data_IF_022439740602
#
_entry.id   IF_022439740602
#
_cell.length_a   1.000
_cell.length_b   1.000
_cell.length_c   1.000
_cell.angle_alpha   90.00
_cell.angle_beta   90.00
_cell.angle_gamma   90.00
#
_symmetry.space_group_name_H-M   'P 1'
#
loop_
_entity.id
_entity.type
_entity.pdbx_description
1 polymer ?
#
# COMPACT_ATOMS: atom_id res chain seq x y z
N UNK A 1 55.66 -5.61 17.82
CA UNK A 1 54.03 -6.10 17.10
C UNK A 1 53.42 -5.78 17.45
N UNK A 2 53.57 -4.30 16.97
CA UNK A 2 51.98 -3.63 16.52
C UNK A 2 51.84 -2.66 15.69
N UNK A 3 52.74 -2.77 14.64
CA UNK A 3 53.11 -2.40 13.13
C UNK A 3 52.59 -3.41 12.27
N UNK A 4 52.18 -4.93 12.38
CA UNK A 4 52.20 -5.89 11.24
C UNK A 4 50.77 -6.02 11.01
N UNK A 5 50.13 -5.46 12.49
CA UNK A 5 48.44 -5.71 12.06
C UNK A 5 48.07 -4.56 11.38
N UNK A 6 48.38 -3.29 11.24
CA UNK A 6 47.91 -2.69 10.64
C UNK A 6 47.81 -2.56 9.13
N UNK A 7 48.87 -3.50 8.55
CA UNK A 7 49.08 -3.22 7.19
C UNK A 7 48.13 -4.62 6.81
N UNK A 8 47.76 -5.33 7.39
CA UNK A 8 46.99 -6.55 7.31
C UNK A 8 45.52 -6.42 7.05
N UNK A 9 45.08 -4.30 7.41
CA UNK A 9 43.63 -3.88 7.51
C UNK A 9 43.74 -3.78 6.44
N UNK A 10 45.11 -3.20 5.69
CA UNK A 10 45.04 -1.90 4.06
C UNK A 10 44.98 -2.60 3.33
N UNK A 11 45.38 -3.94 3.08
CA UNK A 11 44.88 -4.42 1.55
C UNK A 11 43.96 -5.06 1.69
N UNK A 12 42.57 -4.67 1.94
CA UNK A 12 41.08 -5.33 2.22
C UNK A 12 40.71 -4.37 1.28
N UNK A 13 40.96 -3.27 0.84
CA UNK A 13 40.35 -1.82 0.94
C UNK A 13 40.44 -1.30 -0.73
N UNK A 14 41.55 -2.15 -1.07
CA UNK A 14 41.83 -1.68 -2.87
C UNK A 14 41.37 -2.38 -4.40
N UNK A 15 40.49 -2.56 -3.94
CA UNK A 15 39.61 -3.29 -4.88
C UNK A 15 37.99 -2.73 -5.36
N UNK A 16 38.05 -1.33 -5.09
CA UNK A 16 36.95 -0.50 -5.62
C UNK A 16 37.31 0.97 -5.93
N UNK A 17 38.01 0.73 -7.14
CA UNK A 17 38.69 1.85 -7.97
C UNK A 17 37.00 2.84 -8.67
N UNK A 18 36.97 3.57 -7.83
CA UNK A 18 35.96 4.44 -7.77
C UNK A 18 35.77 5.15 -9.53
N UNK A 19 35.03 5.29 -10.05
CA UNK A 19 34.49 5.61 -11.49
C UNK A 19 34.60 6.80 -11.36
N UNK A 20 35.92 8.32 -11.01
CA UNK A 20 35.69 8.94 -11.13
C UNK A 20 35.12 10.05 -12.26
N UNK A 21 33.96 10.41 -12.19
CA UNK A 21 33.51 11.38 -13.41
C UNK A 21 33.74 12.68 -13.07
N UNK A 22 35.09 13.51 -13.80
CA UNK A 22 34.94 14.79 -13.53
C UNK A 22 34.06 15.22 -14.91
N UNK A 23 32.60 15.90 -14.21
CA UNK A 23 31.26 16.78 -15.18
C UNK A 23 31.96 17.85 -15.55
N UNK A 24 32.36 18.72 -16.72
CA UNK A 24 32.58 19.93 -16.90
C UNK A 24 31.50 20.66 -16.69
N UNK A 25 31.64 21.62 -15.11
CA UNK A 25 30.62 22.72 -15.24
C UNK A 25 30.18 24.29 -15.83
N UNK A 26 30.13 23.64 -17.31
CA UNK A 26 29.65 24.58 -18.22
C UNK A 26 28.66 25.25 -18.91
N UNK A 27 27.51 24.65 -17.74
CA UNK A 27 26.07 24.71 -18.06
C UNK A 27 25.54 24.85 -16.45
N UNK A 28 26.12 25.85 -15.77
CA UNK A 28 24.72 26.34 -14.83
C UNK A 28 23.73 26.11 -15.02
N UNK A 29 22.97 26.38 -15.83
CA UNK A 29 21.47 26.06 -15.76
C UNK A 29 21.57 25.78 -14.35
N UNK A 30 20.49 26.80 -13.71
CA UNK A 30 19.66 26.16 -12.39
C UNK A 30 18.89 24.63 -13.15
N UNK A 31 19.80 23.88 -12.63
CA UNK A 31 18.97 22.34 -12.45
C UNK A 31 18.67 22.46 -11.40
N UNK A 32 16.78 22.81 -11.71
CA UNK A 32 16.08 22.70 -10.45
C UNK A 32 15.65 20.93 -10.68
N UNK A 33 16.29 20.52 -9.06
CA UNK A 33 16.02 19.28 -8.54
C UNK A 33 14.27 19.15 -9.01
N UNK A 34 14.10 18.27 -9.92
CA UNK A 34 12.39 17.61 -9.60
C UNK A 34 12.24 16.89 -8.34
N UNK A 35 11.22 17.22 -8.05
CA UNK A 35 11.09 15.71 -6.80
C UNK A 35 11.50 14.49 -7.84
N UNK A 36 12.04 13.45 -6.48
CA UNK A 36 12.17 12.29 -7.13
C UNK A 36 10.89 11.80 -7.15
N UNK A 37 10.51 10.88 -8.18
CA UNK A 37 9.20 9.83 -8.24
C UNK A 37 8.91 9.70 -6.98
N UNK A 38 7.91 9.91 -6.04
CA UNK A 38 7.97 9.54 -5.09
C UNK A 38 7.04 8.22 -4.34
N UNK A 39 8.05 7.27 -3.70
CA UNK A 39 7.47 6.13 -3.03
C UNK A 39 5.74 6.21 -2.71
N UNK A 40 4.93 6.20 -3.67
CA UNK A 40 3.73 5.89 -3.35
C UNK A 40 2.60 6.65 -2.66
N UNK A 41 3.23 8.00 -2.67
CA UNK A 41 2.54 8.83 -2.12
C UNK A 41 1.29 9.58 -2.81
N UNK A 42 -0.07 9.89 -1.79
CA UNK A 42 -1.07 10.38 -2.94
C UNK A 42 -0.57 11.87 -2.82
N UNK A 43 -0.93 12.28 -3.66
CA UNK A 43 -0.85 13.80 -3.92
C UNK A 43 -2.38 14.35 -4.38
N UNK A 44 -3.00 13.51 -3.94
CA UNK A 44 -4.84 14.04 -4.09
C UNK A 44 -5.64 14.63 -2.36
N UNK A 45 -5.05 13.92 -1.67
CA UNK A 45 -5.69 14.77 -0.51
C UNK A 45 -4.33 14.02 0.50
N UNK A 46 -4.50 14.87 1.49
CA UNK A 46 -4.09 15.30 2.91
C UNK A 46 -5.01 14.70 3.98
N UNK A 47 -5.11 13.89 4.37
CA UNK A 47 -6.08 13.42 5.93
C UNK A 47 -5.21 14.07 7.45
N UNK A 48 -5.96 14.66 8.05
CA UNK A 48 -5.60 15.37 9.59
C UNK A 48 -5.52 13.85 10.23
N UNK A 49 -4.51 13.33 11.03
CA UNK A 49 -5.34 12.39 11.53
C UNK A 49 -5.21 12.91 13.25
N UNK A 50 -5.99 12.69 14.05
CA UNK A 50 -5.81 12.83 15.41
C UNK A 50 -5.07 11.98 16.07
N UNK A 51 -4.04 12.48 16.84
CA UNK A 51 -3.03 11.47 17.60
C UNK A 51 -3.93 10.35 18.07
N UNK A 52 -5.34 9.95 18.94
CA UNK A 52 -6.28 8.73 18.79
C UNK A 52 -7.00 8.80 18.16
N UNK A 53 -7.39 6.97 17.79
CA UNK A 53 -8.04 6.80 16.62
C UNK A 53 -9.78 7.43 16.80
N UNK A 54 -10.69 7.95 16.40
CA UNK A 54 -11.82 8.56 16.33
C UNK A 54 -12.77 8.23 15.41
N UNK A 55 -14.20 7.65 15.27
CA UNK A 55 -15.01 7.48 14.40
C UNK A 55 -15.59 8.91 13.77
N UNK A 56 -15.56 9.86 14.27
CA UNK A 56 -15.73 10.56 13.85
C UNK A 56 -15.40 11.26 12.45
N UNK A 57 -15.95 11.81 11.39
CA UNK A 57 -15.10 11.66 9.98
C UNK A 57 -14.16 13.17 10.12
N UNK A 58 -12.76 12.45 9.80
CA UNK A 58 -11.75 13.25 9.58
C UNK A 58 -12.04 14.52 8.58
N UNK A 59 -11.33 15.66 8.65
CA UNK A 59 -11.03 16.34 8.45
C UNK A 59 -9.78 16.46 6.95
N UNK A 60 -10.18 16.59 6.04
CA UNK A 60 -9.16 16.75 4.97
C UNK A 60 -8.99 17.59 3.66
N UNK A 61 -8.05 17.76 3.39
CA UNK A 61 -7.20 18.95 2.55
C UNK A 61 -7.10 18.61 1.15
N UNK A 62 -7.71 18.94 0.42
CA UNK A 62 -7.19 18.64 -1.42
C UNK A 62 -6.11 19.43 -1.52
N UNK A 63 -5.28 18.55 -2.48
CA UNK A 63 -3.83 19.31 -2.64
C UNK A 63 -3.67 19.62 -4.24
N UNK A 64 -4.71 18.95 -5.10
CA UNK A 64 -5.37 19.25 -6.32
C UNK A 64 -3.68 18.77 -7.07
N UNK A 65 -3.35 17.44 -6.81
CA UNK A 65 -1.78 16.71 -7.62
C UNK A 65 -0.74 17.71 -7.17
N UNK A 66 -0.56 18.48 -5.81
CA UNK A 66 0.73 19.43 -5.95
C UNK A 66 1.43 18.70 -4.59
N UNK A 67 2.77 18.82 -5.14
CA UNK A 67 3.54 18.25 -3.50
C UNK A 67 3.42 19.48 -2.08
N UNK A 68 3.27 18.90 -0.83
CA UNK A 68 2.22 19.76 0.24
C UNK A 68 3.83 20.23 0.86
N UNK A 69 4.89 19.93 0.35
CA UNK A 69 6.18 20.46 1.09
C UNK A 69 7.08 21.56 0.00
N UNK A 70 6.91 21.44 -1.52
CA UNK A 70 7.51 22.43 -2.38
C UNK A 70 6.24 23.14 -3.13
N UNK A 71 5.22 22.53 -2.79
CA UNK A 71 4.02 23.05 -3.60
C UNK A 71 4.30 23.22 -5.34
N UNK A 72 4.43 22.31 -5.99
CA UNK A 72 4.82 22.12 -7.38
C UNK A 72 3.96 21.36 -7.64
N UNK A 73 3.64 21.10 -8.88
CA UNK A 73 2.37 20.24 -9.39
C UNK A 73 3.53 19.00 -9.92
N UNK A 74 3.15 17.74 -8.65
CA UNK A 74 3.75 16.46 -9.19
C UNK A 74 2.74 15.60 -10.51
N UNK A 75 1.31 15.47 -9.64
CA UNK A 75 0.69 14.63 -10.85
C UNK A 75 -0.73 16.12 -11.17
N UNK A 76 -0.47 15.73 -13.01
CA UNK A 76 -1.79 16.52 -14.10
C UNK A 76 -2.72 15.57 -13.69
N UNK A 77 -4.17 16.44 -13.63
CA UNK A 77 -5.43 15.98 -13.83
C UNK A 77 -5.86 15.56 -12.19
N UNK A 78 -5.34 16.25 -11.44
CA UNK A 78 -6.38 15.98 -9.96
C UNK A 78 -6.61 17.70 -9.62
N UNK A 79 -7.44 18.02 -9.18
CA UNK A 79 -8.28 18.87 -8.74
C UNK A 79 -9.71 19.79 -8.32
N UNK A 80 -9.86 20.36 -7.35
CA UNK A 80 -11.19 20.81 -7.53
C UNK A 80 -11.87 19.30 -6.86
N UNK A 81 -13.72 19.70 -7.54
CA UNK A 81 -13.89 18.62 -6.61
C UNK A 81 -14.81 18.41 -5.85
N UNK A 82 -15.67 18.01 -5.04
CA UNK A 82 -16.47 17.77 -3.39
C UNK A 82 -15.57 17.57 -3.01
N UNK A 83 -15.90 18.47 -1.74
CA UNK A 83 -15.07 17.98 -0.26
C UNK A 83 -15.84 16.66 0.45
N UNK A 84 -14.93 16.10 0.63
CA UNK A 84 -14.98 14.72 1.26
C UNK A 84 -14.81 14.53 2.87
N UNK A 85 -16.17 14.00 3.63
CA UNK A 85 -14.85 13.35 4.66
C UNK A 85 -14.50 12.26 4.88
N UNK A 86 -13.15 12.15 5.39
CA UNK A 86 -12.54 10.67 5.33
C UNK A 86 -12.74 9.64 6.67
N UNK A 87 -13.52 9.00 6.49
CA UNK A 87 -13.42 7.69 7.52
C UNK A 87 -12.22 7.14 8.25
N UNK A 88 -11.68 6.98 8.84
CA UNK A 88 -10.50 6.36 9.60
C UNK A 88 -10.43 4.83 9.67
N UNK A 89 -10.38 4.31 8.23
CA UNK A 89 -9.96 2.60 8.39
C UNK A 89 -9.35 2.10 9.46
N UNK A 90 -9.18 1.13 10.18
CA UNK A 90 -9.02 0.24 11.02
C UNK A 90 -7.96 -0.65 9.65
N UNK A 91 -6.86 -0.59 9.54
CA UNK A 91 -6.57 -1.90 8.01
C UNK A 91 -5.62 -3.00 9.02
N UNK A 92 -5.32 -2.30 10.33
CA UNK A 92 -5.24 -3.99 10.83
C UNK A 92 -6.07 -4.61 11.08
N UNK A 93 -6.53 -5.82 11.80
CA UNK A 93 -7.28 -6.82 11.94
C UNK A 93 -6.64 -7.28 13.37
N UNK A 94 -6.78 -7.29 14.04
CA UNK A 94 -5.71 -7.59 15.35
C UNK A 94 -6.52 -8.11 16.07
N UNK A 95 -6.70 -9.85 16.24
CA UNK A 95 -7.44 -10.78 17.01
C UNK A 95 -6.34 -11.02 18.33
N UNK A 96 -7.51 -12.41 19.06
CA UNK A 96 -6.44 -13.53 20.10
C UNK A 96 -5.66 -13.79 18.92
N UNK A 97 -3.67 -14.15 19.81
CA UNK A 97 -3.21 -15.17 19.19
C UNK A 97 -3.56 -16.62 19.62
N UNK A 98 -4.06 -16.34 20.64
CA UNK A 98 -4.95 -18.03 21.54
C UNK A 98 -6.05 -18.07 21.92
N UNK A 99 -6.85 -18.57 21.80
CA UNK A 99 -8.12 -18.84 22.52
C UNK A 99 -8.95 -18.62 21.48
N UNK A 100 -10.38 -18.06 21.96
CA UNK A 100 -11.94 -18.04 20.61
C UNK A 100 -11.51 -16.79 20.39
N UNK A 101 -12.19 -16.68 18.36
CA UNK A 101 -11.74 -15.73 18.17
C UNK A 101 -12.84 -14.53 18.58
N UNK A 102 -12.12 -13.23 18.13
CA UNK A 102 -12.83 -11.82 18.54
C UNK A 102 -14.33 -12.00 17.92
N UNK A 103 -15.18 -11.92 18.22
CA UNK A 103 -16.65 -11.30 17.98
C UNK A 103 -16.66 -10.00 17.42
N UNK A 104 -17.21 -9.76 16.59
CA UNK A 104 -17.09 -8.68 16.06
C UNK A 104 -18.65 -7.96 15.67
N UNK A 105 -19.86 -7.07 15.60
CA UNK A 105 -21.15 -6.75 15.11
C UNK A 105 -21.15 -5.69 14.61
N UNK A 106 -21.57 -5.58 12.74
CA UNK A 106 -21.66 -4.85 12.35
C UNK A 106 -23.27 -3.78 12.66
N UNK A 107 -22.74 -2.65 12.74
CA UNK A 107 -23.57 -1.87 13.27
C UNK A 107 -24.27 -1.35 12.15
N UNK A 108 -23.62 -0.63 10.67
CA UNK A 108 -24.18 0.29 9.82
C UNK A 108 -23.30 -0.19 8.58
N UNK A 109 -23.57 -0.03 7.34
CA UNK A 109 -22.76 0.21 6.36
C UNK A 109 -22.87 1.40 5.19
N UNK A 110 -21.83 2.20 5.44
CA UNK A 110 -22.09 3.48 4.56
C UNK A 110 -20.94 3.68 3.73
N UNK A 111 -21.37 3.92 2.15
CA UNK A 111 -21.27 4.75 1.22
C UNK A 111 -19.87 5.69 1.59
N UNK A 112 -18.57 5.34 1.32
CA UNK A 112 -17.53 6.24 1.04
C UNK A 112 -17.40 7.53 -0.10
N UNK A 113 -16.97 8.52 0.41
CA UNK A 113 -16.42 9.24 -0.75
C UNK A 113 -15.27 9.66 -1.28
N UNK A 114 -14.49 8.67 -0.38
CA UNK A 114 -12.90 8.86 -0.31
C UNK A 114 -12.07 7.36 -0.82
N UNK A 115 -12.72 6.45 -1.11
CA UNK A 115 -12.49 4.63 -1.68
C UNK A 115 -13.37 4.56 -2.25
N UNK A 116 -13.70 3.68 -3.24
CA UNK A 116 -14.64 2.74 -4.45
C UNK A 116 -15.47 1.93 -3.47
N UNK A 117 -14.78 1.04 -2.19
CA UNK A 117 -15.65 0.39 -1.73
C UNK A 117 -16.26 0.94 -0.48
N UNK A 118 -17.60 0.21 -0.22
CA UNK A 118 -18.17 0.74 1.48
C UNK A 118 -17.11 0.30 2.77
N UNK A 119 -17.86 1.39 3.53
CA UNK A 119 -17.27 0.64 4.51
C UNK A 119 -18.05 0.58 6.09
N UNK A 120 -17.76 -0.38 6.41
CA UNK A 120 -18.45 -0.79 7.47
C UNK A 120 -18.11 -0.43 9.02
N UNK A 121 -19.20 0.19 9.38
CA UNK A 121 -18.74 0.47 11.43
C UNK A 121 -19.51 -0.45 11.71
N UNK A 122 -18.61 -1.16 12.64
CA UNK A 122 -17.90 -2.52 13.75
C UNK A 122 -17.72 -1.90 14.95
N UNK A 123 -18.77 -2.43 16.06
CA UNK A 123 -18.52 -2.53 17.11
C UNK A 123 -17.81 -4.04 17.79
N UNK A 124 -16.64 -3.98 18.61
CA UNK A 124 -15.83 -4.54 19.32
C UNK A 124 -15.59 -4.41 20.80
N UNK A 125 -16.19 -5.44 21.68
CA UNK A 125 -17.18 -4.63 23.02
C UNK A 125 -17.54 -3.11 23.51
N UNK A 126 -16.59 -2.31 23.98
CA UNK A 126 -16.98 -0.92 23.91
C UNK A 126 -16.50 -0.27 23.00
N UNK A 127 -15.62 -0.68 21.68
CA UNK A 127 -14.96 0.21 20.78
C UNK A 127 -15.96 -0.12 19.61
N UNK A 128 -15.48 1.34 18.68
CA UNK A 128 -15.59 1.48 17.44
C UNK A 128 -14.92 1.47 16.27
N UNK A 129 -14.96 0.83 15.33
CA UNK A 129 -13.92 1.54 14.56
C UNK A 129 -14.41 0.62 13.04
N UNK A 130 -13.99 1.34 11.89
CA UNK A 130 -14.66 1.19 10.54
C UNK A 130 -13.55 0.12 9.79
N UNK A 131 -14.16 -0.75 8.95
CA UNK A 131 -13.23 -1.58 8.25
C UNK A 131 -13.93 -1.21 6.82
N UNK A 132 -13.01 -2.27 5.90
CA UNK A 132 -13.63 -2.63 4.35
C UNK A 132 -15.32 -3.65 4.87
N UNK A 133 -16.11 -3.08 3.66
CA UNK A 133 -17.43 -3.98 3.87
C UNK A 133 -17.13 -5.24 2.69
N UNK A 134 -17.44 -6.28 3.13
CA UNK A 134 -17.55 -7.27 1.79
C UNK A 134 -18.67 -7.17 1.34
N UNK A 135 -18.97 -8.22 0.10
CA UNK A 135 -20.44 -7.76 -0.85
C UNK A 135 -21.43 -8.49 -0.26
N UNK A 136 -21.52 -9.12 1.03
CA UNK A 136 -23.20 -9.46 1.04
C UNK A 136 -22.59 -8.91 2.72
N UNK A 137 -21.93 -7.76 3.17
CA UNK A 137 -22.40 -7.36 4.47
C UNK A 137 -23.31 -6.70 4.89
N UNK A 138 -23.96 -6.71 5.83
CA UNK A 138 -25.36 -5.92 6.21
C UNK A 138 -25.33 -5.73 7.62
N UNK A 139 -26.17 -4.59 8.28
CA UNK A 139 -25.94 -4.32 9.51
C UNK A 139 -26.48 -5.53 10.52
N UNK A 140 -25.79 -5.89 11.80
CA UNK A 140 -26.39 -7.05 12.45
C UNK A 140 -25.91 -8.48 12.12
N UNK A 141 -24.67 -8.33 11.47
CA UNK A 141 -24.05 -9.36 10.93
C UNK A 141 -22.92 -9.83 12.02
N UNK A 142 -22.73 -10.60 12.35
CA UNK A 142 -21.42 -11.05 13.27
C UNK A 142 -20.20 -11.76 12.16
N UNK A 143 -19.21 -11.08 12.54
CA UNK A 143 -17.74 -11.29 12.07
C UNK A 143 -17.00 -11.11 13.01
N UNK A 144 -15.55 -12.60 12.54
CA UNK A 144 -14.81 -12.70 13.29
C UNK A 144 -13.52 -12.82 13.10
N UNK A 145 -12.36 -12.40 14.24
CA UNK A 145 -11.35 -11.88 13.75
C UNK A 145 -10.56 -13.14 14.78
N UNK A 146 -9.07 -13.98 13.98
CA UNK A 146 -8.26 -14.19 14.78
C UNK A 146 -7.14 -14.39 14.27
N UNK A 147 -6.06 -14.46 15.16
CA UNK A 147 -4.17 -14.46 14.78
C UNK A 147 -4.00 -15.80 14.78
N UNK A 148 -4.68 -16.88 15.33
CA UNK A 148 -4.45 -18.27 15.28
C UNK A 148 -4.51 -19.06 14.22
N UNK A 149 -2.89 -19.97 13.62
CA UNK A 149 -3.31 -21.08 13.01
C UNK A 149 -3.22 -22.57 13.25
N UNK A 150 -4.53 -22.62 13.06
CA UNK A 150 -5.09 -23.89 13.17
C UNK A 150 -4.29 -25.47 12.38
N UNK A 151 -4.06 -26.74 13.33
CA UNK A 151 -3.64 -27.42 11.93
C UNK A 151 -4.99 -28.07 11.06
N UNK A 152 -6.14 -27.73 11.41
CA UNK A 152 -6.70 -27.78 9.97
C UNK A 152 -7.24 -26.53 9.96
N UNK A 153 -7.64 -26.29 8.48
CA UNK A 153 -8.05 -25.12 8.15
C UNK A 153 -9.89 -24.77 8.37
N UNK A 154 -9.86 -23.64 8.80
CA UNK A 154 -10.58 -22.69 9.32
C UNK A 154 -11.74 -22.98 7.88
N UNK A 155 -13.29 -23.27 8.50
CA UNK A 155 -14.02 -22.85 7.42
C UNK A 155 -14.19 -21.33 7.11
N UNK A 156 -14.12 -20.80 6.12
CA UNK A 156 -14.11 -19.41 5.83
C UNK A 156 -15.36 -19.32 5.46
N UNK A 157 -15.87 -18.14 5.86
CA UNK A 157 -17.37 -17.13 5.65
C UNK A 157 -16.96 -15.95 5.78
N UNK A 158 -17.75 -15.06 5.17
CA UNK A 158 -17.56 -13.59 4.57
C UNK A 158 -17.63 -12.60 5.32
N UNK A 159 -16.27 -11.73 5.04
CA UNK A 159 -16.15 -10.73 6.33
C UNK A 159 -14.96 -10.66 7.46
N UNK A 160 -14.70 -12.34 8.11
CA UNK A 160 -14.15 -12.54 8.56
C UNK A 160 -12.67 -13.01 8.46
N UNK A 161 -11.35 -12.04 9.79
CA UNK A 161 -10.15 -12.23 9.32
C UNK A 161 -9.54 -12.96 10.21
N UNK A 162 -8.74 -13.99 8.90
CA UNK A 162 -7.49 -14.84 9.17
C UNK A 162 -6.23 -14.73 9.13
N UNK A 163 -5.29 -15.28 9.23
CA UNK A 163 -4.08 -15.51 8.97
C UNK A 163 -4.07 -16.58 7.56
N UNK A 164 -3.05 -16.15 6.08
CA UNK A 164 -3.79 -16.84 5.36
C UNK A 164 -3.05 -18.93 5.58
N UNK A 165 -2.06 -18.70 6.80
CA UNK A 165 -2.00 -20.32 6.98
C UNK A 165 -3.39 -20.86 7.54
N UNK A 166 -4.29 -20.62 7.97
CA UNK A 166 -5.38 -21.22 8.57
C UNK A 166 -6.58 -20.79 7.40
N UNK A 167 -6.45 -20.46 6.67
CA UNK A 167 -7.89 -20.60 5.36
C UNK A 167 -7.54 -21.91 4.27
N UNK A 168 -8.56 -21.99 3.77
CA UNK A 168 -8.56 -23.55 2.74
C UNK A 168 -8.09 -23.13 1.06
N UNK A 169 -7.57 -23.56 0.61
CA UNK A 169 -6.60 -23.09 -0.70
C UNK A 169 -8.19 -23.17 -1.39
N UNK A 170 -7.85 -21.87 -2.92
CA UNK A 170 -9.13 -21.75 -3.32
C UNK A 170 -10.27 -20.53 -3.22
N UNK A 171 -10.10 -20.44 -1.67
CA UNK A 171 -10.40 -18.96 -0.60
C UNK A 171 -10.16 -17.90 -1.10
N UNK A 172 -11.14 -16.74 -1.80
CA UNK A 172 -11.21 -15.59 -1.81
C UNK A 172 -11.23 -14.88 -1.26
N UNK A 173 -10.44 -14.08 -1.12
CA UNK A 173 -9.79 -12.84 -0.13
C UNK A 173 -9.48 -11.69 -0.42
N UNK A 174 -9.33 -10.91 0.73
CA UNK A 174 -9.06 -8.89 0.85
C UNK A 174 -8.57 -8.56 1.75
N UNK A 175 -8.02 -7.12 1.30
CA UNK A 175 -6.90 -6.77 2.31
C UNK A 175 -6.29 -7.48 2.81
N UNK A 176 -5.42 -8.05 2.38
CA UNK A 176 -4.32 -8.95 2.34
C UNK A 176 -3.34 -8.13 2.83
N UNK A 177 -2.31 -8.43 4.09
CA UNK A 177 -1.10 -7.62 4.20
C UNK A 177 0.19 -8.13 3.60
N UNK A 178 1.04 -7.41 3.29
CA UNK A 178 2.03 -7.41 2.62
C UNK A 178 3.36 -8.09 3.31
N UNK A 179 2.99 -7.84 4.41
CA UNK A 179 3.85 -8.60 5.74
C UNK A 179 3.47 -8.27 7.15
N UNK A 180 3.47 -9.18 7.78
CA UNK A 180 2.81 -9.46 9.20
C UNK A 180 2.75 -7.69 9.93
N UNK A 181 1.44 -7.73 10.37
CA UNK A 181 1.51 -6.54 11.08
C UNK A 181 1.56 -5.25 10.18
N UNK A 182 1.31 -5.09 9.17
CA UNK A 182 1.43 -4.10 8.08
C UNK A 182 -0.18 -3.11 8.23
N UNK A 183 -0.94 -4.36 8.56
CA UNK A 183 -2.48 -3.88 8.10
C UNK A 183 -2.75 -4.31 6.34
N UNK A 184 -3.98 -4.59 6.16
CA UNK A 184 -4.20 -4.39 4.62
C UNK A 184 -3.60 -3.91 3.46
N UNK A 185 -3.11 -4.15 2.73
CA UNK A 185 -2.16 -3.09 1.85
C UNK A 185 -3.06 -4.08 0.32
N UNK A 186 -2.89 -5.08 0.18
CA UNK A 186 -2.99 -5.29 -1.36
C UNK A 186 -4.55 -5.77 -1.42
N UNK A 187 -5.13 -5.17 -1.85
CA UNK A 187 -6.73 -6.09 -2.54
C UNK A 187 -7.77 -5.13 -1.51
N UNK A 188 -7.61 -3.56 -1.98
CA UNK A 188 -8.62 -3.02 -1.03
C UNK A 188 -9.83 -2.15 -2.18
N UNK A 189 -9.49 -2.40 -3.48
CA UNK A 189 -10.45 -1.66 -4.47
C UNK A 189 -11.63 -2.33 -4.33
N UNK A 190 -13.18 -1.80 -5.00
CA UNK A 190 -14.56 -2.15 -5.44
C UNK A 190 -14.33 -3.41 -5.45
N UNK A 191 -15.55 -4.30 -5.49
CA UNK A 191 -15.73 -5.84 -6.17
C UNK A 191 -14.18 -6.17 -6.86
N UNK A 192 -12.91 -5.85 -5.85
CA UNK A 192 -11.37 -6.94 -6.17
C UNK A 192 -12.15 -8.07 -4.85
N UNK A 193 -11.43 -9.19 -5.38
CA UNK A 193 -10.70 -10.35 -4.43
C UNK A 193 -9.29 -11.01 -4.75
N UNK A 194 -8.68 -11.52 -4.14
CA UNK A 194 -7.14 -12.67 -4.41
C UNK A 194 -7.98 -13.72 -4.24
N UNK A 195 -7.47 -15.02 -4.75
CA UNK A 195 -7.51 -16.30 -4.45
C UNK A 195 -6.16 -17.04 -3.99
N UNK A 196 -6.27 -17.68 -3.21
CA UNK A 196 -5.25 -18.79 -2.28
C UNK A 196 -4.98 -19.66 -3.22
N UNK A 197 -3.84 -19.99 -3.62
CA UNK A 197 -3.76 -20.60 -5.01
C UNK A 197 -3.10 -22.24 -4.51
N UNK A 198 -2.02 -21.75 -3.32
CA UNK A 198 -1.37 -22.90 -2.86
C UNK A 198 -0.50 -22.26 -1.50
N UNK A 199 -0.17 -23.50 -0.64
CA UNK A 199 0.62 -23.33 0.01
C UNK A 199 2.35 -23.86 -0.05
N UNK A 200 3.03 -23.25 -0.18
CA UNK A 200 4.38 -23.14 -0.49
C UNK A 200 5.13 -23.66 0.47
N UNK A 201 6.44 -24.44 0.30
CA UNK A 201 7.07 -24.45 1.36
C UNK A 201 8.19 -22.71 2.08
N UNK A 202 8.32 -23.41 3.20
CA UNK A 202 8.95 -22.12 4.25
C UNK A 202 7.40 -21.40 4.95
N UNK A 203 6.93 -21.93 4.87
CA UNK A 203 5.46 -21.12 5.74
C UNK A 203 5.39 -20.00 4.90
N UNK A 204 5.12 -20.32 3.63
CA UNK A 204 4.47 -19.09 2.76
C UNK A 204 3.27 -19.69 1.76
N UNK A 205 2.23 -19.02 1.60
CA UNK A 205 1.06 -19.01 0.72
C UNK A 205 0.92 -17.99 -0.58
N UNK A 206 1.06 -18.51 -1.46
CA UNK A 206 0.85 -17.89 -3.09
C UNK A 206 -0.35 -17.64 -3.00
N UNK A 207 -0.70 -16.06 -3.32
CA UNK A 207 -2.10 -15.81 -3.36
C UNK A 207 -1.89 -15.77 -4.81
N UNK A 208 -2.97 -15.44 -5.25
CA UNK A 208 -3.21 -14.96 -7.16
C UNK A 208 -4.20 -13.26 -6.90
N UNK A 209 -3.36 -12.55 -7.12
CA UNK A 209 -4.28 -10.89 -7.64
C UNK A 209 -5.60 -10.45 -8.69
N UNK A 210 -6.45 -9.65 -8.42
CA UNK A 210 -7.20 -9.45 -9.17
C UNK A 210 -5.98 -9.35 -10.60
N UNK A 211 -4.65 -8.85 -10.87
CA UNK A 211 -3.88 -8.80 -12.12
C UNK A 211 -3.28 -9.37 -12.71
N UNK A 212 -3.89 -11.04 -11.59
CA UNK A 212 -3.21 -12.66 -12.35
C UNK A 212 -2.10 -12.70 -11.86
N UNK A 213 -1.32 -11.43 -11.27
CA UNK A 213 -0.06 -11.79 -10.94
C UNK A 213 -0.26 -12.63 -9.36
N UNK A 214 0.75 -13.14 -9.30
CA UNK A 214 1.14 -14.16 -7.83
C UNK A 214 1.98 -13.48 -7.01
N UNK A 215 1.92 -13.65 -5.75
CA UNK A 215 2.66 -13.23 -4.35
C UNK A 215 2.59 -13.97 -3.67
N UNK A 216 3.77 -14.79 -3.06
CA UNK A 216 4.07 -15.55 -1.84
C UNK A 216 4.27 -14.63 -1.17
N UNK A 217 3.48 -14.54 0.08
CA UNK A 217 3.68 -13.84 1.31
C UNK A 217 3.54 -14.61 2.51
N UNK A 218 3.91 -14.72 4.10
CA UNK A 218 4.23 -15.79 4.83
C UNK A 218 2.73 -15.71 5.46
N UNK A 219 2.70 -16.92 5.38
CA UNK A 219 1.49 -17.33 6.20
C UNK A 219 0.89 -16.66 7.19
N UNK A 220 1.23 -16.24 8.16
CA UNK A 220 1.01 -15.75 8.82
C UNK A 220 0.32 -14.06 8.69
N UNK A 221 0.68 -13.78 7.53
CA UNK A 221 -0.30 -12.03 7.34
C UNK A 221 -1.30 -12.20 6.85
N UNK A 222 -2.33 -11.48 8.06
CA UNK A 222 -3.56 -11.10 7.80
C UNK A 222 -4.00 -11.10 6.30
N UNK A 223 -5.79 -11.87 6.55
CA UNK A 223 -6.08 -11.07 5.18
C UNK A 223 -7.77 -11.59 5.85
N UNK A 224 -9.00 -10.44 5.03
CA UNK A 224 -10.65 -10.71 5.26
C UNK A 224 -10.77 -11.61 3.89
N UNK A 225 -11.81 -12.65 4.20
CA UNK A 225 -12.26 -13.74 3.58
C UNK A 225 -13.65 -12.74 2.69
N UNK A 226 -13.67 -13.27 1.39
CA UNK A 226 -14.92 -12.72 0.59
C UNK A 226 -14.00 -11.58 -0.58
N UNK A 227 -15.18 -11.24 -0.82
CA UNK A 227 -14.72 -10.05 -2.02
C UNK A 227 -15.35 -8.85 -1.60
N UNK A 228 -14.64 -7.45 -1.72
CA UNK A 228 -15.28 -6.20 -1.42
C UNK A 228 -16.32 -5.64 -1.95
N UNK A 229 -17.21 -4.86 -1.20
CA UNK A 229 -18.30 -4.49 -1.59
C UNK A 229 -17.89 -3.64 -3.26
N UNK A 230 -19.57 -3.08 -3.38
CA UNK A 230 -19.50 -2.45 -4.57
C UNK A 230 -19.18 -2.95 -5.69
N UNK A 231 -19.60 -4.13 -5.73
CA UNK A 231 -18.92 -5.00 -7.37
C UNK A 231 -19.50 -4.32 -8.24
N UNK A 232 -20.85 -3.78 -8.73
CA UNK A 232 -20.66 -2.63 -9.80
C UNK A 232 -20.39 -1.34 -10.08
N UNK A 233 -19.12 -1.27 -9.80
CA UNK A 233 -18.69 0.10 -9.69
C UNK A 233 -18.09 0.70 -11.08
N UNK A 234 -17.25 -0.82 -11.48
CA UNK A 234 -17.12 -0.77 -12.62
C UNK A 234 -17.79 -0.48 -14.10
N UNK A 235 -19.48 -1.02 -13.96
CA UNK A 235 -20.19 -0.79 -14.18
C UNK A 235 -20.93 0.65 -14.76
N UNK A 236 -20.48 1.19 -13.66
CA UNK A 236 -21.09 2.49 -13.24
C UNK A 236 -20.78 4.04 -14.64
N UNK A 237 -21.45 4.55 -15.49
CA UNK A 237 -21.32 5.31 -16.38
C UNK A 237 -21.23 6.63 -15.77
N UNK A 238 -19.86 7.70 -15.97
CA UNK A 238 -19.42 8.48 -15.40
C UNK A 238 -20.91 10.08 -15.80
N UNK A 239 -21.17 9.29 -16.98
CA UNK A 239 -22.99 10.52 -16.95
C UNK A 239 -22.20 11.15 -18.14
N UNK A 240 -21.61 12.59 -17.51
CA UNK A 240 -21.61 14.01 -17.89
C UNK A 240 -19.51 14.33 -17.35
N UNK A 241 -19.33 14.98 -18.57
CA UNK A 241 -18.26 15.84 -17.85
C UNK A 241 -17.94 16.48 -16.89
N UNK A 242 -19.42 16.99 -16.35
CA UNK A 242 -19.80 17.80 -14.58
C UNK A 242 -19.56 16.74 -13.71
N UNK A 243 -19.69 15.77 -13.90
CA UNK A 243 -19.44 14.41 -13.13
C UNK A 243 -18.29 14.36 -12.47
N UNK A 244 -17.64 14.46 -13.61
CA UNK A 244 -15.56 13.85 -13.63
C UNK A 244 -15.22 14.98 -12.92
N UNK A 245 -15.94 16.53 -13.13
CA UNK A 245 -15.10 17.40 -12.24
C UNK A 245 -15.50 17.37 -10.87
N UNK A 246 -16.68 16.94 -10.32
CA UNK A 246 -16.92 16.61 -8.89
C UNK A 246 -16.46 15.91 -8.03
N UNK A 247 -16.75 14.37 -9.00
CA UNK A 247 -14.97 13.80 -8.79
C UNK A 247 -13.71 14.00 -8.43
N UNK A 248 -13.26 15.47 -8.75
CA UNK A 248 -12.02 15.96 -8.36
C UNK A 248 -10.84 15.86 -9.60
N UNK A 249 -11.77 15.26 -11.41
CA UNK A 249 -10.88 14.95 -11.98
C UNK A 249 -10.49 16.32 -12.92
N UNK A 250 -9.27 17.20 -13.23
CA UNK A 250 -9.20 17.44 -14.43
C UNK A 250 -9.52 17.04 -15.73
N UNK A 251 -9.76 18.19 -16.67
CA UNK A 251 -8.89 17.78 -17.84
C UNK A 251 -7.62 17.70 -18.39
N UNK A 252 -7.33 16.17 -19.71
CA UNK A 252 -6.14 16.59 -19.92
C UNK A 252 -5.92 18.04 -20.95
N UNK A 253 -4.69 17.84 -21.20
CA UNK A 253 -4.10 18.87 -21.99
C UNK A 253 -4.57 18.30 -23.51
N UNK A 254 -4.95 19.93 -23.73
CA UNK A 254 -5.23 20.16 -25.12
C UNK A 254 -3.91 19.72 -26.59
N UNK A 255 -2.45 19.75 -25.93
CA UNK A 255 -1.23 19.40 -26.36
C UNK A 255 -1.09 18.30 -27.23
N UNK A 256 -1.61 18.15 -28.63
CA UNK A 256 -0.92 17.37 -29.52
C UNK A 256 0.25 16.23 -29.58
N UNK A 257 0.12 15.43 -29.04
CA UNK A 257 1.30 14.53 -29.46
C UNK A 257 1.51 13.42 -29.91
N UNK A 258 2.64 12.96 -30.91
CA UNK A 258 2.92 12.33 -32.11
C UNK A 258 3.01 11.22 -31.43
N UNK A 259 1.95 10.18 -31.45
CA UNK A 259 2.29 8.52 -31.33
C UNK A 259 3.66 7.79 -31.90
N UNK A 260 4.50 7.25 -30.50
CA UNK A 260 5.48 6.75 -30.71
C UNK A 260 5.56 5.07 -30.65
N UNK A 261 6.62 4.30 -30.89
CA UNK A 261 6.10 2.74 -30.64
C UNK A 261 6.15 2.41 -29.36
N UNK A 262 6.14 3.42 -28.48
CA UNK A 262 5.33 2.51 -27.18
C UNK A 262 3.92 2.35 -27.27
N UNK A 263 2.98 3.21 -27.81
CA UNK A 263 1.79 2.85 -27.92
C UNK A 263 0.98 1.89 -28.30
N UNK A 264 1.56 0.80 -29.21
CA UNK A 264 1.51 0.00 -29.68
C UNK A 264 1.05 -1.01 -28.89
N UNK A 265 -0.23 -2.10 -28.74
CA UNK A 265 -0.45 -3.43 -27.77
C UNK A 265 0.90 -4.08 -27.72
N UNK A 266 1.51 -4.47 -26.60
CA UNK A 266 2.48 -5.50 -25.97
C UNK A 266 2.25 -6.44 -25.18
N UNK A 267 1.82 -7.30 -26.16
CA UNK A 267 1.46 -9.05 -25.56
C UNK A 267 3.15 -9.54 -24.67
N UNK A 268 2.83 -9.16 -23.40
CA UNK A 268 3.93 -9.80 -22.26
C UNK A 268 3.72 -10.93 -21.57
N UNK A 269 4.01 -11.87 -21.42
CA UNK A 269 4.23 -12.89 -20.39
C UNK A 269 3.71 -12.54 -18.95
N UNK A 270 3.12 -12.98 -18.31
CA UNK A 270 2.91 -12.83 -16.87
C UNK A 270 4.06 -13.04 -15.66
N UNK A 271 4.19 -12.34 -15.07
CA UNK A 271 5.35 -11.63 -14.61
C UNK A 271 5.67 -13.00 -13.59
N UNK A 272 6.82 -13.45 -13.04
CA UNK A 272 6.84 -14.51 -12.46
C UNK A 272 6.52 -14.02 -11.29
N UNK A 273 6.47 -15.31 -9.95
CA UNK A 273 5.85 -15.12 -8.78
C UNK A 273 6.59 -14.52 -8.01
N UNK A 274 5.74 -12.95 -7.09
CA UNK A 274 7.01 -12.48 -6.35
C UNK A 274 7.13 -12.70 -5.05
N UNK A 275 8.55 -13.26 -4.56
CA UNK A 275 8.31 -13.62 -3.33
C UNK A 275 8.73 -12.60 -2.36
N UNK A 276 7.73 -12.19 -1.36
CA UNK A 276 7.95 -11.17 -0.52
C UNK A 276 8.91 -11.61 0.85
N UNK A 277 10.14 -11.49 1.07
CA UNK A 277 11.29 -11.38 1.65
C UNK A 277 10.82 -10.82 3.79
N UNK A 278 11.28 -11.03 4.52
CA UNK A 278 10.93 -10.65 5.80
C UNK A 278 11.16 -8.95 5.80
N UNK A 279 10.65 -8.22 6.18
CA UNK A 279 10.55 -6.76 6.07
C UNK A 279 11.45 -5.95 6.54
N UNK A 280 12.38 -5.58 6.02
CA UNK A 280 13.61 -4.72 6.42
C UNK A 280 13.08 -3.34 7.42
N UNK A 281 13.87 -3.80 8.69
CA UNK A 281 13.65 -2.49 9.07
C UNK A 281 14.03 -1.16 8.60
N UNK A 282 13.02 -0.03 9.34
CA UNK A 282 13.09 1.38 8.28
C UNK A 282 13.51 1.72 8.85
N UNK A 283 14.45 1.90 9.92
CA UNK A 283 16.22 2.82 9.79
C UNK A 283 16.95 1.43 10.03
N UNK A 284 17.35 1.85 8.71
CA UNK A 284 18.52 1.92 8.14
C UNK A 284 19.43 3.39 9.04
N UNK A 285 19.88 3.32 10.15
CA UNK A 285 20.58 4.53 10.69
C UNK A 285 21.71 5.17 9.14
N UNK A 286 21.04 6.32 8.50
CA UNK A 286 22.11 7.14 7.72
C UNK A 286 22.85 7.42 8.39
N UNK A 287 24.12 6.49 7.97
CA UNK A 287 25.89 6.86 8.66
C UNK A 287 26.23 7.97 7.83
N UNK A 288 25.87 9.16 8.45
CA UNK A 288 26.43 10.18 7.66
C UNK A 288 27.80 10.45 7.70
N UNK A 289 28.61 9.97 7.28
CA UNK A 289 29.99 10.45 6.98
C UNK A 289 30.64 11.42 6.62
N UNK A 290 31.38 12.23 7.46
CA UNK A 290 31.48 13.63 7.41
C UNK A 290 32.99 13.35 7.13
N UNK A 291 33.46 13.88 6.17
CA UNK A 291 35.19 13.97 5.91
C UNK A 291 35.79 15.54 5.94
N UNK A 292 35.98 15.24 7.84
CA UNK A 292 35.83 16.37 8.32
C UNK A 292 37.65 17.13 8.63
N UNK A 293 38.75 16.04 7.78
CA UNK A 293 40.01 16.03 8.33
C UNK A 293 40.51 15.42 6.03
N UNK A 294 40.34 16.56 5.86
CA UNK A 294 41.21 16.13 4.33
C UNK A 294 41.84 17.64 4.08
N UNK A 295 42.66 17.49 4.63
CA UNK A 295 43.39 18.82 4.60
C UNK A 295 44.49 18.64 3.37
N UNK A 296 44.13 19.07 2.24
CA UNK A 296 44.85 19.19 0.73
C UNK A 296 46.06 20.25 1.51
N UNK A 297 47.17 19.87 1.58
CA UNK A 297 47.86 20.27 1.86
C UNK A 297 48.58 20.75 0.08
N UNK A 298 48.39 21.87 -0.45
CA UNK A 298 48.70 22.36 -1.86
C UNK A 298 50.03 22.53 -1.63
N UNK A 299 50.93 21.56 -1.81
CA UNK A 299 52.65 22.23 -2.19
C UNK A 299 52.73 23.12 -3.42
#
# INVERSE_FOLDING_TARGET
MFFSQIIRKLGALESSLNSISFVSSRNAGNYIEKPLIGHGKSFRRIVHYPEEYTVKPLEVTNLGGRDPVSGRLVVKGIGGGIKHKYHWIAWKREGPKEGPPQVERVIKVIKDGCRTTFVALVAVDDKLKYILATENMKAGDIIRTSCYIPRIPVRPFEGDAYPLGALPIGTKINCVEKYPGLGGFLVHAAGTCATIMRKAANNHVVIQMPSKKEFSLPEICMCTVGRLSNGEHWNTPIGSAQKNRELGNRPRSGWWQRKTGRFGRKIRRLPPVLTIGPKQPSNSEEIKFTLENYNHTRN
#
